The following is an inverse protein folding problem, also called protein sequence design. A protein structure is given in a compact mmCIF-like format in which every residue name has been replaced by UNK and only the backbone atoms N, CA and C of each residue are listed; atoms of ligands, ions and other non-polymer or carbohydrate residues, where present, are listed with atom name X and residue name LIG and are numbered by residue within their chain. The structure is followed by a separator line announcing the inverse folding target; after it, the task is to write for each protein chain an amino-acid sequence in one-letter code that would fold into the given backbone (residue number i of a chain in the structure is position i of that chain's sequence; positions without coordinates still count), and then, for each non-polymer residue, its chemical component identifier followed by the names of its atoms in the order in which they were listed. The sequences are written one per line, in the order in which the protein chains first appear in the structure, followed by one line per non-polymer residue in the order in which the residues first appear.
data_IF_756552357163
#
_entry.id   IF_756552357163
#
_cell.length_a   1.000
_cell.length_b   1.000
_cell.length_c   1.000
_cell.angle_alpha   90.00
_cell.angle_beta   90.00
_cell.angle_gamma   90.00
#
_symmetry.space_group_name_H-M   'P 1'
#
loop_
_entity.id
_entity.type
_entity.pdbx_description
1 polymer ?
#
# COMPACT_ATOMS: atom_id res chain seq x y z
N UNK A 1 -0.12 -23.58 16.60
CA UNK A 1 -0.30 -22.04 15.78
C UNK A 1 0.58 -21.81 14.89
N UNK A 2 0.14 -21.20 14.23
CA UNK A 2 1.70 -20.75 12.97
C UNK A 2 1.90 -19.79 13.46
N UNK A 3 3.64 -19.45 12.45
CA UNK A 3 4.22 -18.34 13.42
C UNK A 3 3.63 -16.91 12.87
N UNK A 4 2.82 -16.56 11.82
CA UNK A 4 1.33 -15.99 11.53
C UNK A 4 0.33 -15.73 12.12
N UNK A 5 -0.07 -16.60 12.77
CA UNK A 5 -0.95 -16.37 14.10
C UNK A 5 -0.31 -15.29 15.45
N UNK A 6 0.80 -16.19 15.78
CA UNK A 6 1.65 -15.35 17.03
C UNK A 6 1.97 -13.90 17.05
N UNK A 7 2.56 -13.61 15.39
CA UNK A 7 3.03 -12.66 15.13
C UNK A 7 1.26 -11.42 15.03
N UNK A 8 0.47 -12.07 14.51
CA UNK A 8 -1.10 -11.11 14.54
C UNK A 8 -1.57 -10.75 16.08
N UNK A 9 -1.23 -12.21 16.71
CA UNK A 9 -1.36 -11.95 18.27
C UNK A 9 -0.77 -11.26 18.83
N UNK A 10 0.11 -10.92 18.66
CA UNK A 10 1.41 -9.82 19.32
C UNK A 10 1.14 -8.54 18.56
N UNK A 11 0.44 -8.47 17.12
CA UNK A 11 0.01 -6.98 16.88
C UNK A 11 -1.31 -6.61 17.72
N UNK A 12 -2.14 -7.45 17.88
CA UNK A 12 -3.46 -7.31 18.82
C UNK A 12 -3.44 -6.91 20.30
N UNK A 13 -2.20 -7.10 20.53
CA UNK A 13 -1.43 -6.90 22.08
C UNK A 13 -0.86 -6.12 22.74
N UNK A 14 -0.12 -5.52 21.14
CA UNK A 14 0.21 -4.30 21.10
C UNK A 14 2.12 -4.44 21.34
N UNK A 15 2.38 -5.67 21.56
CA UNK A 15 3.74 -6.56 22.34
C UNK A 15 4.58 -5.66 20.74
N UNK A 16 5.06 -4.51 20.60
CA UNK A 16 6.80 -4.53 19.78
C UNK A 16 7.70 -4.50 19.60
N UNK A 17 7.99 -5.17 21.06
CA UNK A 17 8.87 -6.16 21.28
C UNK A 17 9.04 -7.56 20.78
N UNK A 18 7.89 -8.60 20.83
CA UNK A 18 7.26 -9.53 20.61
C UNK A 18 7.36 -10.02 19.17
N UNK A 19 6.84 -8.57 18.55
CA UNK A 19 6.04 -8.61 17.05
C UNK A 19 7.67 -8.25 16.45
N UNK A 20 8.60 -7.35 17.06
CA UNK A 20 10.04 -7.31 16.68
C UNK A 20 10.57 -8.79 16.64
N UNK A 21 10.93 -9.63 17.87
CA UNK A 21 11.64 -11.54 17.66
C UNK A 21 11.04 -12.10 16.80
N UNK A 22 9.67 -11.65 16.48
CA UNK A 22 9.19 -12.51 15.78
C UNK A 22 9.50 -12.62 13.78
N UNK A 23 9.60 -10.96 13.94
CA UNK A 23 10.20 -10.84 12.21
C UNK A 23 11.05 -10.80 12.30
N UNK A 24 12.72 -10.93 13.52
CA UNK A 24 13.98 -10.94 13.36
C UNK A 24 14.43 -12.87 12.84
N UNK A 25 13.32 -13.58 13.04
CA UNK A 25 13.02 -14.85 13.23
C UNK A 25 12.62 -15.17 12.11
N UNK A 26 11.68 -14.88 11.44
CA UNK A 26 10.47 -14.89 10.18
C UNK A 26 9.94 -13.92 9.59
N UNK A 27 11.26 -13.25 8.91
CA UNK A 27 11.23 -11.90 8.25
C UNK A 27 10.30 -12.43 6.77
N UNK A 28 9.89 -13.37 6.39
CA UNK A 28 9.07 -13.50 5.52
C UNK A 28 7.24 -12.86 5.72
N UNK A 29 6.86 -13.10 7.34
CA UNK A 29 5.66 -12.64 7.73
C UNK A 29 5.18 -11.93 7.47
N UNK A 30 6.20 -10.74 7.02
CA UNK A 30 5.89 -9.54 6.98
C UNK A 30 4.78 -9.31 5.31
N UNK A 31 4.74 -10.66 4.68
CA UNK A 31 3.84 -10.81 3.68
C UNK A 31 3.18 -11.48 3.67
N UNK A 32 2.97 -12.30 4.64
CA UNK A 32 2.07 -13.44 4.58
C UNK A 32 0.50 -12.72 4.84
N UNK A 33 -0.03 -13.97 4.11
CA UNK A 33 -1.56 -13.35 4.46
C UNK A 33 -2.91 -14.59 5.30
N UNK A 34 -3.19 -14.28 6.24
CA UNK A 34 -4.27 -14.79 6.75
C UNK A 34 -5.51 -15.59 6.00
N UNK A 35 -6.74 -16.58 6.47
CA UNK A 35 -7.38 -17.00 6.21
C UNK A 35 -8.42 -15.74 5.14
N UNK A 36 -8.56 -14.47 5.39
CA UNK A 36 -9.05 -13.79 4.87
C UNK A 36 -8.32 -12.84 3.86
N UNK A 37 -7.02 -13.25 3.63
CA UNK A 37 -6.08 -12.46 2.84
C UNK A 37 -5.84 -11.23 3.02
N UNK A 38 -5.77 -10.95 4.81
CA UNK A 38 -5.03 -9.51 5.07
C UNK A 38 -3.82 -9.85 6.01
N UNK A 39 -2.98 -9.24 5.53
CA UNK A 39 -1.23 -9.42 6.30
C UNK A 39 -0.90 -8.32 7.38
N UNK A 40 -0.28 -8.84 7.99
CA UNK A 40 -0.14 -8.25 9.21
C UNK A 40 -0.04 -6.40 9.40
N UNK A 41 0.24 -6.15 8.42
CA UNK A 41 0.21 -4.73 8.00
C UNK A 41 -1.69 -3.99 8.25
N UNK A 42 -2.40 -4.83 7.42
CA UNK A 42 -4.26 -4.07 7.99
C UNK A 42 -4.04 -4.66 9.01
N UNK A 43 -3.93 -5.66 10.09
CA UNK A 43 -4.01 -5.67 11.12
C UNK A 43 -3.25 -4.98 12.35
N UNK A 44 -2.22 -3.96 12.29
CA UNK A 44 -1.42 -3.33 12.78
C UNK A 44 -2.19 -1.98 12.35
N UNK A 45 -2.56 -1.66 11.33
CA UNK A 45 -3.00 -0.62 10.85
C UNK A 45 -4.57 -0.67 11.30
N UNK A 46 -5.67 -1.85 11.57
CA UNK A 46 -6.83 -1.73 12.50
C UNK A 46 -6.63 -1.30 14.04
N UNK A 47 -5.35 -1.70 14.70
CA UNK A 47 -5.11 -1.71 16.09
C UNK A 47 -4.70 -0.08 16.05
N UNK A 48 -4.46 0.28 15.25
CA UNK A 48 -3.84 1.84 15.52
C UNK A 48 -2.64 2.02 16.06
N UNK A 49 -2.08 1.04 15.99
CA UNK A 49 -0.45 0.77 16.67
C UNK A 49 1.11 1.26 15.70
N UNK A 50 1.00 2.80 15.76
CA UNK A 50 1.96 3.28 14.97
C UNK A 50 3.04 2.84 14.90
N UNK A 51 3.74 2.40 15.89
CA UNK A 51 5.11 2.25 16.31
C UNK A 51 5.30 0.51 15.64
N UNK A 52 4.06 -0.38 15.88
CA UNK A 52 4.30 -1.18 15.28
C UNK A 52 3.90 -1.21 13.91
N UNK A 53 3.11 -0.37 12.73
CA UNK A 53 3.08 -0.08 11.53
C UNK A 53 4.28 0.43 10.89
N UNK A 54 5.28 1.64 11.74
CA UNK A 54 6.48 1.92 11.35
C UNK A 54 7.63 0.13 11.15
N UNK A 55 7.39 -0.43 12.22
CA UNK A 55 8.38 -1.51 11.77
C UNK A 55 8.18 -2.50 11.07
N UNK A 56 7.05 -2.45 10.70
CA UNK A 56 6.22 -3.36 9.33
C UNK A 56 6.54 -2.62 8.10
N UNK A 57 6.66 -1.83 7.94
CA UNK A 57 7.16 -0.73 6.62
C UNK A 57 8.64 -0.84 6.54
N UNK A 58 9.64 -0.47 7.71
CA UNK A 58 10.82 -1.07 7.79
C UNK A 58 11.50 -2.33 7.03
N UNK A 59 10.31 -3.46 7.71
CA UNK A 59 10.76 -4.66 7.35
C UNK A 59 10.02 -5.17 5.91
N UNK A 60 9.62 -3.78 4.94
CA UNK A 60 9.28 -4.46 3.89
C UNK A 60 7.69 -4.62 3.93
N UNK A 61 7.04 -4.28 4.35
CA UNK A 61 5.52 -4.22 4.63
C UNK A 61 4.51 -3.54 2.71
N UNK A 62 4.14 -4.06 1.97
CA UNK A 62 3.35 -3.97 1.07
C UNK A 62 2.90 -2.69 1.56
N UNK A 63 2.48 -1.23 1.82
CA UNK A 63 1.81 -0.34 2.15
C UNK A 63 0.14 -0.57 1.55
N UNK A 64 0.30 -0.87 0.07
CA UNK A 64 -0.78 -0.92 -0.58
C UNK A 64 -1.67 -2.35 -1.04
N UNK A 65 -1.30 -3.47 -0.27
CA UNK A 65 -1.93 -4.73 -0.51
C UNK A 65 -3.33 -4.49 -0.21
N UNK A 66 -4.24 -5.40 -0.50
CA UNK A 66 -5.47 -6.00 -0.29
C UNK A 66 -5.76 -6.98 -0.13
N UNK A 67 -6.82 -6.95 1.02
CA UNK A 67 -7.08 -8.10 1.86
C UNK A 67 -7.75 -9.05 0.80
N UNK A 68 -8.22 -10.66 0.86
CA UNK A 68 -9.08 -11.48 -0.21
C UNK A 68 -10.70 -11.06 0.23
N UNK A 69 -10.61 -10.67 1.85
CA UNK A 69 -12.55 -10.35 1.71
C UNK A 69 -13.17 -9.36 1.60
N UNK A 70 -12.71 -8.08 1.84
CA UNK A 70 -13.47 -6.50 1.44
C UNK A 70 -12.64 -6.32 0.07
N UNK A 71 -11.17 -6.78 -0.72
CA UNK A 71 -10.84 -5.76 -1.58
C UNK A 71 -10.03 -4.46 -0.74
N UNK A 72 -9.79 -4.40 0.61
CA UNK A 72 -9.37 -3.22 1.17
C UNK A 72 -7.96 -3.30 1.43
N UNK A 73 -7.58 -1.76 1.09
CA UNK A 73 -5.96 -1.95 2.23
C UNK A 73 -5.60 -1.57 3.33
N UNK A 74 -4.33 -1.92 4.02
CA UNK A 74 -4.57 -1.43 5.36
C UNK A 74 -4.98 0.17 5.54
N UNK A 75 -4.97 1.37 4.79
CA UNK A 75 -5.57 2.44 4.98
C UNK A 75 -7.00 2.46 5.23
N UNK A 76 -7.42 1.32 4.43
CA UNK A 76 -8.97 1.20 4.23
C UNK A 76 -9.59 0.76 5.70
N UNK A 77 -8.58 0.25 6.45
CA UNK A 77 -8.52 -0.59 7.89
C UNK A 77 -8.36 0.41 8.67
N UNK A 78 -7.80 1.41 8.32
CA UNK A 78 -6.94 2.37 9.26
C UNK A 78 -7.28 3.92 9.08
N UNK A 79 -6.45 4.65 9.75
CA UNK A 79 -6.24 5.88 10.58
C UNK A 79 -5.27 7.13 9.29
N UNK A 80 -5.84 8.06 9.60
CA UNK A 80 -4.98 9.40 8.96
C UNK A 80 -3.43 9.16 8.16
N UNK A 81 -2.96 8.22 9.57
CA UNK A 81 -1.16 8.45 9.72
C UNK A 81 -0.72 7.20 8.56
N UNK A 82 -1.42 6.13 8.27
CA UNK A 82 -1.07 5.25 7.22
C UNK A 82 -1.53 6.09 5.44
N UNK A 83 -2.11 7.43 5.31
CA UNK A 83 -2.10 8.22 4.34
C UNK A 83 -1.42 9.18 4.47
N UNK A 84 -0.72 9.54 5.56
CA UNK A 84 0.35 10.25 5.33
C UNK A 84 1.96 9.29 4.88
N UNK A 85 1.95 8.47 5.10
CA UNK A 85 2.53 7.38 4.58
C UNK A 85 2.94 6.81 3.37
N UNK A 86 1.38 8.02 2.64
CA UNK A 86 1.63 7.60 1.21
C UNK A 86 0.53 6.39 0.41
N UNK A 87 -0.63 5.69 1.62
CA UNK A 87 -1.34 4.43 1.39
C UNK A 87 -2.92 4.97 1.20
N UNK A 88 -2.93 4.24 0.16
CA UNK A 88 -4.02 4.50 -0.42
C UNK A 88 -4.86 3.51 -0.37
N UNK A 89 -7.06 4.14 -0.73
CA UNK A 89 -7.39 2.72 -0.53
C UNK A 89 -7.66 2.14 -1.59
N UNK A 90 -8.03 1.03 -1.46
CA UNK A 90 -8.17 -0.21 -2.34
C UNK A 90 -9.01 0.40 -3.75
N UNK A 91 -10.52 1.14 -3.67
CA UNK A 91 -10.96 1.96 -4.49
C UNK A 91 -10.44 2.89 -5.11
N UNK A 92 -8.85 3.75 -4.86
CA UNK A 92 -8.65 4.85 -5.20
C UNK A 92 -7.38 4.64 -5.78
N UNK A 93 -7.19 3.19 -5.73
CA UNK A 93 -6.22 2.66 -6.50
C UNK A 93 -6.83 1.75 -7.93
N UNK A 94 -7.67 0.85 -7.77
CA UNK A 94 -8.59 0.61 -8.62
C UNK A 94 -9.22 1.55 -9.91
N UNK A 95 -9.57 2.69 -9.23
CA UNK A 95 -10.64 3.69 -10.04
C UNK A 95 -9.39 4.50 -10.97
N UNK A 96 -7.85 4.47 -10.39
CA UNK A 96 -6.66 4.93 -10.76
C UNK A 96 -6.32 4.51 -12.22
N UNK A 97 -6.13 2.79 -11.93
CA UNK A 97 -5.50 1.71 -12.39
C UNK A 97 -6.32 1.57 -14.06
N UNK A 98 -7.99 1.53 -13.55
CA UNK A 98 -8.95 1.45 -14.55
C UNK A 98 -9.03 3.12 -15.44
N UNK A 99 -8.68 4.15 -14.91
CA UNK A 99 -8.61 5.31 -16.12
C UNK A 99 -7.31 4.75 -16.70
N UNK A 100 -6.06 4.50 -16.34
CA UNK A 100 -5.11 4.24 -17.36
C UNK A 100 -4.95 2.84 -18.43
N UNK A 101 -5.85 2.35 -18.02
CA UNK A 101 -6.29 1.12 -19.08
C UNK A 101 -7.32 1.46 -20.19
N UNK A 102 -8.04 2.64 -19.69
CA UNK A 102 -8.72 3.39 -20.57
C UNK A 102 -8.49 4.81 -21.30
N UNK A 103 -6.89 4.72 -20.71
CA UNK A 103 -6.26 5.86 -21.60
C UNK A 103 -6.99 7.51 -21.31
N UNK A 104 -7.41 7.66 -20.32
CA UNK A 104 -8.20 8.87 -19.82
C UNK A 104 -7.22 9.57 -19.00
N UNK A 105 -6.30 10.28 -19.94
CA UNK A 105 -5.30 11.08 -19.48
C UNK A 105 -5.51 12.10 -18.52
N UNK A 106 -6.90 13.14 -18.90
CA UNK A 106 -7.36 14.13 -18.58
C UNK A 106 -7.40 13.83 -17.15
N UNK A 107 -8.57 12.57 -16.63
CA UNK A 107 -9.08 12.10 -15.37
C UNK A 107 -7.65 11.87 -14.54
N UNK A 108 -6.83 11.29 -15.21
CA UNK A 108 -5.72 10.94 -14.51
C UNK A 108 -4.54 12.19 -13.95
N UNK A 109 -4.53 13.25 -15.23
CA UNK A 109 -3.78 14.02 -14.55
C UNK A 109 -4.78 15.07 -13.25
N UNK A 110 -6.02 15.20 -13.57
CA UNK A 110 -6.58 15.36 -12.43
C UNK A 110 -6.57 14.78 -10.89
N UNK A 111 -5.95 13.06 -11.10
CA UNK A 111 -6.27 12.52 -9.85
C UNK A 111 -4.81 12.53 -9.73
N UNK A 112 -3.47 12.58 -10.24
CA UNK A 112 -2.02 13.19 -9.55
C UNK A 112 -2.05 14.73 -9.57
N UNK A 113 -2.76 15.40 -9.66
CA UNK A 113 -2.69 16.48 -9.20
C UNK A 113 -3.09 16.50 -7.66
N UNK A 114 -4.05 16.04 -7.45
CA UNK A 114 -4.86 15.58 -5.71
C UNK A 114 -3.98 14.99 -5.40
N UNK A 115 -3.40 13.77 -5.60
CA UNK A 115 -2.79 12.84 -5.05
C UNK A 115 -0.72 12.33 -5.69
N UNK A 116 -0.18 13.55 -5.72
CA UNK A 116 1.13 13.46 -6.58
C UNK A 116 1.92 12.29 -5.89
N UNK A 117 2.00 11.44 -4.92
CA UNK A 117 2.57 9.90 -4.57
C UNK A 117 2.06 8.92 -5.79
N UNK A 118 0.97 8.86 -6.17
CA UNK A 118 0.26 8.14 -6.98
C UNK A 118 1.62 7.76 -7.98
N UNK A 119 1.92 8.70 -8.59
CA UNK A 119 3.57 8.38 -9.14
C UNK A 119 4.71 7.13 -9.17
N UNK A 120 4.25 7.10 -8.22
CA UNK A 120 5.21 6.26 -7.15
C UNK A 120 4.78 5.03 -6.61
N UNK A 121 3.37 5.25 -6.69
CA UNK A 121 2.72 3.98 -6.04
C UNK A 121 2.43 2.96 -6.86
N UNK A 122 2.14 1.55 -5.97
CA UNK A 122 1.80 0.63 -7.18
C UNK A 122 0.18 0.16 -6.72
N UNK A 123 -0.19 -0.30 -8.13
CA UNK A 123 -1.46 -1.14 -8.03
C UNK A 123 -1.69 -1.79 -7.44
N UNK A 124 -2.88 -2.50 -7.26
CA UNK A 124 -3.10 -3.28 -6.46
C UNK A 124 -2.86 -5.04 -6.95
N UNK A 125 -2.03 -4.96 -7.97
CA UNK A 125 -1.90 -6.20 -8.80
C UNK A 125 -0.14 -6.06 -8.49
N UNK A 126 0.28 -5.56 -7.69
CA UNK A 126 1.87 -5.16 -7.24
C UNK A 126 2.23 -4.28 -9.11
N UNK A 127 1.94 -4.30 -9.81
CA UNK A 127 2.63 -3.43 -10.91
C UNK A 127 2.73 -1.75 -10.38
N UNK A 128 3.98 -1.20 -10.80
CA UNK A 128 3.87 0.04 -10.20
C UNK A 128 3.07 1.22 -11.29
N UNK A 129 2.36 2.09 -11.20
CA UNK A 129 1.90 2.60 -11.88
C UNK A 129 2.61 3.94 -13.29
N UNK A 130 3.71 3.71 -12.67
CA UNK A 130 4.66 4.27 -14.13
C UNK A 130 4.74 3.02 -14.78
N UNK A 131 5.21 1.97 -14.22
CA UNK A 131 5.23 1.12 -15.31
C UNK A 131 4.27 0.52 -16.37
N UNK A 132 2.86 0.89 -15.66
CA UNK A 132 1.38 0.21 -16.70
C UNK A 132 1.44 1.82 -17.36
N UNK A 133 2.23 2.89 -16.88
CA UNK A 133 2.23 4.11 -18.23
C UNK A 133 3.30 3.66 -19.46
N UNK A 134 4.32 3.37 -19.25
CA UNK A 134 4.78 2.91 -19.98
C UNK A 134 4.46 1.78 -20.97
N UNK A 135 4.37 0.80 -20.17
CA UNK A 135 3.72 -0.43 -21.34
C UNK A 135 2.05 0.02 -21.76
N UNK A 136 1.55 1.04 -21.86
CA UNK A 136 0.81 1.93 -22.04
C UNK A 136 0.99 2.32 -23.64
N UNK A 137 1.73 2.44 -23.91
CA UNK A 137 2.17 3.33 -25.70
C UNK A 137 1.86 4.51 -25.72
N UNK A 138 1.68 5.12 -24.44
CA UNK A 138 0.75 6.46 -24.70
C UNK A 138 1.17 7.60 -23.99
N UNK A 139 1.89 8.15 -25.20
CA UNK A 139 3.02 9.45 -24.89
C UNK A 139 2.74 10.21 -23.84
N UNK A 140 1.42 10.78 -24.11
CA UNK A 140 1.09 12.02 -22.88
C UNK A 140 0.19 10.88 -21.77
N UNK A 141 0.05 10.06 -21.76
CA UNK A 141 0.05 9.27 -20.09
C UNK A 141 1.79 9.31 -19.78
N UNK A 142 2.60 8.26 -20.28
CA UNK A 142 3.38 8.74 -19.67
C UNK A 142 4.19 9.96 -19.50
N UNK A 143 4.34 11.14 -20.43
CA UNK A 143 4.89 12.20 -19.87
C UNK A 143 4.30 12.75 -18.70
N UNK A 144 3.00 12.58 -17.98
CA UNK A 144 2.26 12.68 -16.93
C UNK A 144 3.21 12.18 -15.42
N UNK A 145 4.00 10.59 -16.06
CA UNK A 145 5.07 10.12 -15.14
C UNK A 145 6.13 10.84 -14.69
N UNK A 146 6.66 11.09 -15.82
CA UNK A 146 8.03 12.01 -16.32
C UNK A 146 8.05 13.28 -15.53
N UNK A 147 7.01 13.82 -15.68
CA UNK A 147 6.59 15.37 -14.94
C UNK A 147 7.26 15.19 -13.75
N UNK A 148 8.12 15.88 -13.40
CA UNK A 148 8.39 16.43 -11.78
C UNK A 148 7.20 17.11 -11.15
N UNK A 149 6.85 16.20 -10.16
CA UNK A 149 5.96 17.03 -8.98
C UNK A 149 6.19 18.35 -8.34
N UNK A 150 7.40 18.43 -8.45
CA UNK A 150 7.48 19.94 -7.78
C UNK A 150 8.97 20.42 -8.42
N UNK A 151 8.44 21.79 -9.41
CA UNK A 151 9.19 22.57 -10.36
C UNK A 151 9.43 23.51 -8.98
N UNK A 152 10.77 23.51 -9.06
CA UNK A 152 11.24 24.31 -8.48
C UNK A 152 11.08 25.71 -8.46
N UNK A 153 10.44 25.97 -6.83
CA UNK A 153 10.04 27.68 -6.44
C UNK A 153 11.60 28.24 -6.48
#
# INVERSE_FOLDING_TARGET
MSDLHKLTKAIELHDLNQVRAILEKHAELVHERDEIGATPLHHAAFEGNREIVELLLDKGAEINSIDGRFGATPAGWAIEYLREKGAYCGIELRDFAYAMEMGDVRWIARFLRRFPGLRQATATNGKPFRQLAEESTNTELIALFQSDPNPKR
#
